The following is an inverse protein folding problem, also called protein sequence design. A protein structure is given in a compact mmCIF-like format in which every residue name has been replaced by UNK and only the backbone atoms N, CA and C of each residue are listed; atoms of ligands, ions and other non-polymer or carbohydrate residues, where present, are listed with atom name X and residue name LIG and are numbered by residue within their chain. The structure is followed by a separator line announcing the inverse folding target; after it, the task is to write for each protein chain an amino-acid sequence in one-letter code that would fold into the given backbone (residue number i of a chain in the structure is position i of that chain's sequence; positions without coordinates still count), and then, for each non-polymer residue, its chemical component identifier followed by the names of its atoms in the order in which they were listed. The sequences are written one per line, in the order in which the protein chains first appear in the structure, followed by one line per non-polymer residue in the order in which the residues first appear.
data_IF_377675181841
#
_entry.id   IF_377675181841
#
_cell.length_a   1.000
_cell.length_b   1.000
_cell.length_c   1.000
_cell.angle_alpha   90.00
_cell.angle_beta   90.00
_cell.angle_gamma   90.00
#
_symmetry.space_group_name_H-M   'P 1'
#
loop_
_entity.id
_entity.type
_entity.pdbx_description
1 polymer ?
#
# COMPACT_ATOMS: atom_id res chain seq x y z
N UNK A 1 -12.52 -34.78 9.52
CA UNK A 1 -12.81 -33.90 8.60
C UNK A 1 -11.95 -32.40 8.73
N UNK A 2 -11.10 -31.78 9.34
CA UNK A 2 -10.67 -30.68 9.89
C UNK A 2 -11.51 -29.26 9.03
N UNK A 3 -12.24 -28.85 9.93
CA UNK A 3 -12.80 -27.58 8.69
C UNK A 3 -11.66 -26.84 7.99
N UNK A 4 -11.71 -26.56 6.60
CA UNK A 4 -10.84 -25.63 6.15
C UNK A 4 -11.10 -24.16 6.38
N UNK A 5 -9.46 -23.45 7.51
CA UNK A 5 -9.88 -22.46 8.23
C UNK A 5 -9.94 -21.41 6.91
N UNK A 6 -11.38 -21.07 6.18
CA UNK A 6 -11.57 -20.07 5.44
C UNK A 6 -10.69 -18.94 5.84
N UNK A 7 -10.32 -18.41 6.71
CA UNK A 7 -9.61 -17.15 6.79
C UNK A 7 -7.95 -17.35 6.12
N UNK A 8 -8.06 -18.65 6.28
CA UNK A 8 -6.69 -18.46 5.58
C UNK A 8 -6.05 -18.43 4.51
N UNK A 9 -5.64 -16.85 4.15
CA UNK A 9 -4.89 -15.97 2.83
C UNK A 9 -4.00 -17.03 2.54
N UNK A 10 -3.88 -17.50 1.76
CA UNK A 10 -2.81 -17.88 1.28
C UNK A 10 -2.05 -16.78 0.49
N UNK A 11 -0.59 -17.10 -0.08
CA UNK A 11 -0.21 -15.79 -0.74
C UNK A 11 -0.14 -15.95 -2.18
N UNK A 12 -0.51 -16.65 -2.56
CA UNK A 12 -1.45 -17.03 -4.02
C UNK A 12 -2.69 -15.94 -4.00
N UNK A 13 -3.32 -16.31 -3.17
CA UNK A 13 -5.16 -15.54 -2.77
C UNK A 13 -4.55 -13.87 -2.32
N UNK A 14 -3.83 -13.57 -1.49
CA UNK A 14 -3.59 -12.35 -1.49
C UNK A 14 -3.14 -11.76 -2.49
N UNK A 15 -2.14 -11.78 -3.41
CA UNK A 15 -1.79 -12.17 -4.97
C UNK A 15 -3.30 -11.85 -5.98
N UNK A 16 -3.78 -12.66 -5.81
CA UNK A 16 -5.09 -12.39 -6.56
C UNK A 16 -5.82 -11.24 -6.08
N UNK A 17 -6.09 -11.33 -4.75
CA UNK A 17 -6.62 -10.37 -4.57
C UNK A 17 -5.94 -8.90 -4.84
N UNK A 18 -5.14 -8.65 -4.79
CA UNK A 18 -4.47 -7.67 -5.50
C UNK A 18 -4.92 -7.25 -6.87
N UNK A 19 -4.28 -7.97 -8.24
CA UNK A 19 -5.24 -8.20 -8.78
C UNK A 19 -6.42 -7.96 -9.37
N UNK A 20 -7.37 -8.60 -8.93
CA UNK A 20 -8.95 -8.08 -8.84
C UNK A 20 -8.93 -6.83 -8.76
N UNK A 21 -8.42 -6.30 -7.52
CA UNK A 21 -8.65 -4.68 -7.15
C UNK A 21 -8.10 -4.04 -7.97
N UNK A 22 -7.01 -4.28 -8.47
CA UNK A 22 -6.87 -2.91 -9.65
C UNK A 22 -7.49 -3.59 -10.85
N UNK A 23 -7.74 -4.30 -11.34
CA UNK A 23 -9.22 -5.05 -12.83
C UNK A 23 -10.30 -4.13 -12.19
N UNK A 24 -10.89 -3.99 -10.79
CA UNK A 24 -11.94 -3.72 -10.18
C UNK A 24 -11.56 -1.79 -10.25
N UNK A 25 -10.80 -1.61 -10.22
CA UNK A 25 -10.69 -0.36 -9.98
C UNK A 25 -10.64 0.99 -11.43
N UNK A 26 -9.83 0.03 -12.75
CA UNK A 26 -9.64 0.53 -13.92
C UNK A 26 -11.39 0.29 -14.58
N UNK A 27 -12.24 -1.07 -14.07
CA UNK A 27 -13.41 -1.17 -14.38
C UNK A 27 -14.39 0.23 -14.05
N UNK A 28 -14.06 0.59 -12.88
CA UNK A 28 -14.94 1.57 -12.41
C UNK A 28 -14.47 2.75 -13.29
N UNK A 29 -12.97 3.22 -13.27
CA UNK A 29 -11.94 4.39 -13.63
C UNK A 29 -12.49 4.58 -15.23
N UNK A 30 -12.92 3.63 -16.38
CA UNK A 30 -13.68 3.77 -17.41
C UNK A 30 -15.35 3.91 -17.13
N UNK A 31 -16.26 3.46 -16.25
CA UNK A 31 -17.88 3.73 -16.12
C UNK A 31 -17.53 5.60 -15.82
N UNK A 32 -16.35 5.79 -14.98
CA UNK A 32 -16.18 7.44 -14.44
C UNK A 32 -15.90 7.94 -15.75
N UNK A 33 -15.19 7.89 -16.72
CA UNK A 33 -14.74 8.76 -17.99
C UNK A 33 -15.90 8.30 -19.05
N UNK A 34 -16.51 7.47 -19.30
CA UNK A 34 -18.06 7.26 -19.74
C UNK A 34 -19.01 8.11 -19.40
N UNK A 35 -19.01 8.72 -18.05
CA UNK A 35 -19.48 9.30 -17.19
C UNK A 35 -21.12 8.75 -17.08
N UNK A 36 -21.27 7.63 -17.36
CA UNK A 36 -21.61 6.29 -16.53
C UNK A 36 -21.95 5.82 -15.57
N UNK A 37 -20.89 5.76 -14.52
CA UNK A 37 -20.97 5.82 -13.01
C UNK A 37 -21.82 6.33 -12.41
N UNK A 38 -22.32 5.47 -11.33
CA UNK A 38 -23.16 5.57 -10.60
C UNK A 38 -22.52 6.50 -9.29
N UNK A 39 -23.16 6.70 -8.02
CA UNK A 39 -22.55 7.07 -6.68
C UNK A 39 -21.44 6.37 -6.50
N UNK A 40 -22.44 5.23 -5.58
CA UNK A 40 -21.67 4.02 -5.49
C UNK A 40 -20.41 3.97 -6.41
N UNK A 41 -20.21 3.83 -7.54
CA UNK A 41 -18.83 3.41 -8.68
C UNK A 41 -17.94 4.39 -8.21
N UNK A 42 -18.44 5.60 -8.06
CA UNK A 42 -17.58 6.88 -7.42
C UNK A 42 -16.92 6.60 -6.18
N UNK A 43 -17.50 6.40 -4.93
CA UNK A 43 -17.22 5.86 -3.61
C UNK A 43 -15.82 5.08 -3.83
N UNK A 44 -16.51 3.82 -4.02
CA UNK A 44 -15.88 2.15 -4.41
C UNK A 44 -14.47 3.27 -5.26
N UNK A 45 -14.49 3.66 -5.87
CA UNK A 45 -13.24 4.26 -6.72
C UNK A 45 -12.27 5.07 -5.94
N UNK A 46 -12.67 5.69 -5.14
CA UNK A 46 -11.57 6.42 -4.23
C UNK A 46 -11.31 5.72 -3.10
N UNK A 47 -11.93 4.35 -2.43
CA UNK A 47 -11.64 3.39 -1.42
C UNK A 47 -10.39 2.50 -2.71
N UNK A 48 -10.73 2.10 -3.47
CA UNK A 48 -9.68 1.47 -4.47
C UNK A 48 -8.62 2.02 -4.27
N UNK A 49 -8.81 3.12 -4.84
CA UNK A 49 -7.36 4.07 -5.25
C UNK A 49 -6.96 4.53 -3.78
N UNK A 50 -7.23 4.76 -2.44
CA UNK A 50 -6.54 4.27 -1.19
C UNK A 50 -6.02 3.56 -0.62
N UNK A 51 -7.05 2.40 -1.00
CA UNK A 51 -6.03 0.73 -0.93
C UNK A 51 -5.04 0.76 -1.72
N UNK A 52 -5.15 0.65 -2.62
CA UNK A 52 -3.43 1.40 -3.53
C UNK A 52 -2.16 1.63 -3.37
N UNK A 53 -2.91 3.03 -2.88
CA UNK A 53 -1.82 3.98 -2.85
C UNK A 53 -1.11 3.34 -1.17
N UNK A 54 -1.84 3.06 -0.41
CA UNK A 54 -1.70 2.29 0.53
C UNK A 54 -0.49 1.03 0.58
N UNK A 55 -1.01 0.15 0.28
CA UNK A 55 -0.30 -1.04 -0.76
C UNK A 55 0.98 -0.54 -1.14
N UNK A 56 1.24 0.35 -2.37
CA UNK A 56 2.37 0.78 -2.68
C UNK A 56 3.31 1.52 -1.67
N UNK A 57 2.88 2.40 -0.70
CA UNK A 57 3.33 3.04 0.32
C UNK A 57 4.03 1.76 1.04
N UNK A 58 3.59 0.65 1.25
CA UNK A 58 4.14 -0.50 2.67
C UNK A 58 5.27 -1.01 1.56
N UNK A 59 5.13 -1.15 0.20
CA UNK A 59 6.16 -2.20 -0.59
C UNK A 59 7.16 -1.33 -0.88
N UNK A 60 7.24 0.53 -1.04
CA UNK A 60 8.66 0.70 -0.68
C UNK A 60 9.07 1.16 -0.07
N UNK A 61 8.50 0.90 1.47
CA UNK A 61 9.17 1.18 2.66
C UNK A 61 9.88 -0.20 2.78
N UNK A 62 9.34 -1.19 2.71
CA UNK A 62 9.81 -2.38 3.25
C UNK A 62 11.26 -2.79 1.79
N UNK A 63 11.33 -2.49 0.73
CA UNK A 63 12.27 -2.05 -0.26
C UNK A 63 13.62 -1.24 0.06
N UNK A 64 12.53 0.02 0.43
CA UNK A 64 13.94 1.08 1.85
C UNK A 64 14.31 0.72 2.52
N UNK A 65 13.76 -0.23 3.57
CA UNK A 65 14.49 -0.34 4.49
C UNK A 65 15.45 -1.69 4.21
N UNK A 66 14.94 -2.82 3.30
CA UNK A 66 15.98 -3.89 2.74
C UNK A 66 17.23 -3.30 2.06
N UNK A 67 17.05 -2.05 1.66
CA UNK A 67 18.59 -1.34 0.98
C UNK A 67 18.94 -0.88 2.20
N UNK A 68 18.75 -0.33 3.16
CA UNK A 68 19.96 0.06 4.44
C UNK A 68 20.40 -1.12 4.85
N UNK A 69 19.13 -2.20 4.69
CA UNK A 69 19.64 -4.01 5.38
C UNK A 69 21.56 -4.24 4.48
N UNK A 70 20.88 -3.70 3.41
CA UNK A 70 22.29 -4.25 2.72
C UNK A 70 23.42 -3.06 2.54
N UNK A 71 23.58 -1.94 3.62
CA UNK A 71 24.30 -1.00 3.17
C UNK A 71 24.12 0.01 2.47
N UNK A 72 22.94 -0.09 1.67
CA UNK A 72 22.34 1.25 0.63
C UNK A 72 21.91 2.69 1.58
N UNK A 73 21.84 3.29 0.85
CA UNK A 73 21.45 4.64 1.80
C UNK A 73 19.48 4.61 1.73
N UNK A 74 19.02 5.02 2.47
CA UNK A 74 17.39 4.81 2.58
C UNK A 74 17.33 6.87 2.06
N UNK A 75 16.32 6.59 1.62
CA UNK A 75 15.46 7.66 1.21
C UNK A 75 14.56 7.86 1.95
N UNK A 76 14.15 8.99 2.72
CA UNK A 76 13.74 9.66 3.52
C UNK A 76 12.87 11.23 2.84
N UNK A 77 11.37 10.88 2.74
CA UNK A 77 11.17 12.50 2.71
C UNK A 77 10.67 13.56 4.12
N UNK A 78 11.38 14.59 3.26
CA UNK A 78 11.80 15.54 4.72
C UNK A 78 11.15 16.26 4.10
N UNK A 79 9.86 17.47 4.69
CA UNK A 79 8.68 18.30 4.65
C UNK A 79 9.30 19.39 4.88
N UNK A 80 10.37 19.29 5.87
CA UNK A 80 11.10 20.35 6.39
C UNK A 80 12.81 20.43 6.36
N UNK A 81 13.78 21.20 7.22
CA UNK A 81 15.16 20.72 7.41
C UNK A 81 14.97 20.31 8.74
N UNK A 82 13.99 21.12 9.50
CA UNK A 82 13.78 20.42 10.79
C UNK A 82 13.54 19.39 11.30
N UNK A 83 12.92 18.70 10.28
CA UNK A 83 12.17 17.07 10.57
C UNK A 83 13.54 16.23 10.70
N UNK A 84 13.46 15.59 11.64
CA UNK A 84 14.16 14.30 12.06
C UNK A 84 13.88 13.24 10.33
N UNK A 85 14.61 12.39 10.04
CA UNK A 85 14.33 12.02 8.42
C UNK A 85 13.34 10.67 9.61
N UNK A 86 11.95 10.86 9.22
CA UNK A 86 11.74 9.69 9.17
C UNK A 86 10.93 9.35 8.01
N UNK A 87 10.72 8.02 7.71
CA UNK A 87 10.21 7.29 5.99
C UNK A 87 8.57 7.87 6.73
N UNK A 88 8.07 9.00 6.23
CA UNK A 88 7.03 9.66 5.96
C UNK A 88 6.02 8.93 5.62
N UNK A 89 5.19 7.94 5.81
CA UNK A 89 4.12 7.44 4.90
C UNK A 89 2.91 7.78 5.27
N UNK A 90 2.61 8.32 4.69
CA UNK A 90 0.70 8.51 4.35
C UNK A 90 0.26 7.53 4.39
N UNK A 91 0.24 6.86 5.39
CA UNK A 91 -1.18 6.05 5.74
C UNK A 91 -0.41 4.41 5.53
N UNK A 92 1.21 3.95 6.21
CA UNK A 92 1.39 2.94 5.45
C UNK A 92 1.98 1.96 6.85
N UNK A 93 2.94 2.86 8.08
CA UNK A 93 3.66 2.55 9.00
C UNK A 93 3.54 1.05 9.76
N UNK A 94 3.28 -0.10 9.13
CA UNK A 94 2.98 -1.31 9.90
C UNK A 94 3.98 -1.12 11.79
N UNK A 95 3.37 -0.22 12.50
CA UNK A 95 4.31 0.55 13.43
C UNK A 95 5.86 1.01 13.39
N UNK A 96 5.61 2.22 14.40
CA UNK A 96 6.85 3.27 14.34
C UNK A 96 7.62 2.55 15.25
N UNK A 97 8.50 1.29 14.44
CA UNK A 97 9.26 1.32 14.67
C UNK A 97 10.73 1.96 14.40
N UNK A 98 10.93 2.57 15.66
CA UNK A 98 12.29 3.81 15.38
C UNK A 98 13.40 2.88 14.46
N UNK A 99 14.28 3.00 13.35
CA UNK A 99 15.68 2.87 12.41
C UNK A 99 16.43 2.59 13.72
N UNK A 100 16.45 0.79 13.66
CA UNK A 100 17.99 0.49 15.14
C UNK A 100 19.19 1.21 13.98
N UNK A 101 19.70 2.41 14.04
CA UNK A 101 20.55 3.15 13.97
C UNK A 101 21.56 2.64 15.07
N UNK A 102 22.34 1.91 14.77
CA UNK A 102 24.30 1.58 15.57
C UNK A 102 24.60 3.08 14.66
N UNK A 103 24.67 3.86 16.39
CA UNK A 103 25.57 5.32 15.90
C UNK A 103 26.54 4.82 17.00
#
# INVERSE_FOLDING_TARGET
MMPENRNKRTPAMLMTIGKVTLEKLESIASKIRDNVATDADRHNHEILREIVALASNRVSVTENEADVEQGGAAWTERTSESHYPHIRLHGGALEDDPLKMNI
#
